data_IF_432616729460
#
_entry.id   IF_432616729460
#
_cell.length_a   1.000
_cell.length_b   1.000
_cell.length_c   1.000
_cell.angle_alpha   90.00
_cell.angle_beta   90.00
_cell.angle_gamma   90.00
#
_symmetry.space_group_name_H-M   'P 1'
#
loop_
_entity.id
_entity.type
_entity.pdbx_description
1 polymer ?
#
# COMPACT_ATOMS: atom_id res chain seq x y z
N UNK A 1 0.92 23.87 -15.54
CA UNK A 1 1.38 22.58 -15.48
C UNK A 1 1.76 22.11 -13.95
N UNK A 2 0.91 21.88 -13.35
CA UNK A 2 1.66 22.06 -11.92
C UNK A 2 2.09 20.46 -11.65
N UNK A 3 3.58 20.75 -11.08
CA UNK A 3 4.53 19.48 -10.65
C UNK A 3 3.91 18.58 -9.04
N UNK A 4 3.91 17.60 -9.75
CA UNK A 4 3.36 16.27 -9.14
C UNK A 4 3.10 16.15 -7.67
N UNK A 5 2.51 15.56 -7.36
CA UNK A 5 2.22 14.99 -5.41
C UNK A 5 3.50 14.09 -5.82
N UNK A 6 3.99 13.11 -6.75
CA UNK A 6 5.37 12.97 -6.80
C UNK A 6 6.68 13.12 -5.75
N UNK A 7 6.14 14.67 -6.19
CA UNK A 7 7.91 15.44 -5.45
C UNK A 7 7.45 15.18 -3.67
N UNK A 8 6.46 15.29 -3.34
CA UNK A 8 6.50 15.14 -1.80
C UNK A 8 6.23 13.77 -0.98
N UNK A 9 6.60 12.62 -1.76
CA UNK A 9 7.09 11.14 -1.88
C UNK A 9 9.12 11.20 -1.79
N UNK A 10 9.81 11.99 -2.80
CA UNK A 10 11.07 12.40 -2.35
C UNK A 10 11.27 13.13 -0.90
N UNK A 11 10.67 13.73 -0.41
CA UNK A 11 11.36 14.60 1.02
C UNK A 11 10.20 14.13 1.78
N UNK A 12 9.71 12.91 2.37
CA UNK A 12 9.51 12.47 3.38
C UNK A 12 10.56 12.04 4.28
N UNK A 13 11.14 12.09 5.41
CA UNK A 13 12.33 11.70 5.76
C UNK A 13 11.91 10.28 6.28
N UNK A 14 13.00 9.43 5.73
CA UNK A 14 13.38 8.42 5.97
C UNK A 14 12.90 7.50 6.78
N UNK A 15 11.47 7.58 7.00
CA UNK A 15 10.63 7.00 8.24
C UNK A 15 11.18 5.18 8.26
N UNK A 16 11.40 5.04 8.94
CA UNK A 16 12.26 3.10 9.56
C UNK A 16 10.86 3.05 10.04
N UNK A 17 10.16 2.36 8.79
CA UNK A 17 8.80 1.94 8.97
C UNK A 17 7.81 1.77 7.70
N UNK A 18 7.51 0.97 7.49
CA UNK A 18 6.37 0.71 6.37
C UNK A 18 5.66 1.98 5.57
N UNK A 19 5.44 2.55 4.03
CA UNK A 19 5.06 3.61 3.95
C UNK A 19 3.90 3.51 3.85
N UNK A 20 3.20 4.58 4.61
CA UNK A 20 2.11 5.53 5.11
C UNK A 20 1.38 5.73 3.63
N UNK A 21 0.55 5.80 3.29
CA UNK A 21 -0.35 5.57 1.88
C UNK A 21 -1.84 6.53 2.40
N UNK A 22 -2.49 7.59 1.81
CA UNK A 22 -3.89 7.41 2.07
C UNK A 22 -5.00 7.13 0.95
N UNK A 23 -5.54 6.06 0.85
CA UNK A 23 -6.16 5.28 0.02
C UNK A 23 -6.84 6.46 -1.16
N UNK A 24 -7.59 7.91 -0.90
CA UNK A 24 -7.75 8.68 -1.63
C UNK A 24 -6.71 9.44 -2.71
N UNK A 25 -5.23 9.45 -2.32
CA UNK A 25 -4.34 9.61 -3.48
C UNK A 25 -4.08 8.35 -4.51
N UNK A 26 -4.66 7.29 -4.61
CA UNK A 26 -4.38 6.38 -5.10
C UNK A 26 -5.76 5.76 -6.23
N UNK A 27 -5.76 5.17 -7.44
CA UNK A 27 -6.65 4.96 -8.18
C UNK A 27 -6.69 3.58 -8.23
N UNK A 28 -7.68 2.63 -8.50
CA UNK A 28 -7.77 1.40 -8.44
C UNK A 28 -7.24 0.89 -10.12
N UNK A 29 -5.87 0.27 -10.05
CA UNK A 29 -5.81 -0.05 -11.10
C UNK A 29 -5.99 -1.18 -11.95
N UNK A 30 -5.07 -2.01 -12.39
CA UNK A 30 -5.67 -3.41 -13.11
C UNK A 30 -5.21 -4.47 -12.03
N UNK A 31 -6.02 -5.82 -12.00
CA UNK A 31 -5.66 -6.98 -11.37
C UNK A 31 -5.19 -8.05 -12.26
N UNK A 32 -4.19 -9.05 -11.49
CA UNK A 32 -3.12 -9.70 -12.40
C UNK A 32 -3.05 -10.92 -11.57
N UNK A 33 -2.93 -12.12 -12.04
CA UNK A 33 -2.69 -13.00 -11.48
C UNK A 33 -0.99 -13.33 -11.37
N UNK A 34 -0.59 -13.76 -10.41
CA UNK A 34 1.23 -13.26 -10.19
C UNK A 34 1.37 -14.63 -8.55
N UNK A 35 2.96 -15.29 -8.91
CA UNK A 35 3.09 -15.75 -7.50
C UNK A 35 3.69 -15.04 -6.72
N UNK A 36 4.22 -13.50 -6.89
CA UNK A 36 4.46 -12.71 -6.05
C UNK A 36 4.56 -11.49 -6.88
N UNK A 37 5.45 -10.32 -5.93
CA UNK A 37 4.78 -9.05 -6.23
C UNK A 37 6.27 -8.32 -6.99
N UNK A 38 7.29 -8.97 -7.59
CA UNK A 38 8.48 -9.34 -8.97
C UNK A 38 7.63 -9.72 -10.01
N UNK A 39 7.03 -10.75 -10.28
CA UNK A 39 6.14 -11.72 -10.88
C UNK A 39 5.21 -10.92 -11.60
N UNK A 40 4.06 -10.19 -10.64
CA UNK A 40 3.39 -8.98 -10.69
C UNK A 40 4.42 -7.99 -11.63
N UNK A 41 4.84 -6.91 -11.32
CA UNK A 41 5.50 -6.01 -12.13
C UNK A 41 6.06 -6.80 -13.29
N UNK A 42 6.86 -7.76 -13.45
CA UNK A 42 6.97 -8.10 -14.64
C UNK A 42 6.31 -8.41 -15.56
N UNK A 43 5.10 -9.12 -15.26
CA UNK A 43 4.12 -8.86 -16.01
C UNK A 43 3.54 -7.59 -16.55
N UNK A 44 2.87 -6.71 -15.81
CA UNK A 44 2.76 -5.38 -15.62
C UNK A 44 3.30 -4.92 -16.79
N UNK A 45 4.47 -5.01 -16.93
CA UNK A 45 5.56 -4.58 -17.80
C UNK A 45 5.42 -4.93 -19.05
N UNK A 46 4.50 -6.02 -18.87
CA UNK A 46 5.01 -6.81 -20.38
C UNK A 46 3.50 -6.30 -21.22
N UNK A 47 2.91 -6.39 -20.01
CA UNK A 47 1.29 -5.74 -20.96
C UNK A 47 1.51 -4.10 -21.35
N UNK A 48 2.07 -3.24 -20.93
CA UNK A 48 2.17 -2.42 -21.39
C UNK A 48 1.61 -0.93 -20.23
N UNK A 49 1.77 -1.60 -19.30
CA UNK A 49 0.95 -0.96 -17.93
C UNK A 49 2.17 -0.91 -16.87
N UNK A 50 3.55 -0.57 -17.01
CA UNK A 50 4.19 -1.03 -16.08
C UNK A 50 4.24 -0.70 -14.69
N UNK A 51 4.21 -1.01 -13.34
CA UNK A 51 4.33 -0.35 -12.30
C UNK A 51 5.56 0.68 -11.84
N UNK A 52 5.17 2.16 -12.15
CA UNK A 52 6.66 2.59 -11.77
C UNK A 52 6.37 3.35 -10.03
N UNK A 53 7.37 3.98 -10.15
CA UNK A 53 8.20 4.52 -8.65
C UNK A 53 6.67 5.14 -7.85
N UNK A 54 6.40 4.73 -7.30
CA UNK A 54 5.44 5.73 -6.36
C UNK A 54 3.95 4.55 -6.35
N UNK A 55 3.72 3.60 -7.03
CA UNK A 55 2.57 3.45 -7.39
C UNK A 55 2.19 1.63 -6.08
N UNK A 56 1.15 1.47 -5.89
CA UNK A 56 1.03 0.19 -4.89
C UNK A 56 0.48 -0.96 -5.50
N UNK A 57 0.69 -2.05 -4.69
CA UNK A 57 0.65 -3.37 -5.65
C UNK A 57 -0.08 -4.24 -3.84
N UNK A 58 -1.44 -4.46 -4.21
CA UNK A 58 -1.94 -5.17 -2.95
C UNK A 58 -2.34 -6.40 -3.32
N UNK A 59 -1.97 -7.42 -2.14
CA UNK A 59 -2.08 -8.85 -2.64
C UNK A 59 -3.62 -9.10 -2.23
N UNK A 60 -4.05 -10.96 -2.33
CA UNK A 60 -5.23 -10.90 -1.84
C UNK A 60 -5.47 -11.51 -0.31
N UNK A 61 -4.38 -11.08 0.26
CA UNK A 61 -4.78 -10.84 1.46
C UNK A 61 -4.85 -9.22 2.13
N UNK A 62 -4.72 -8.26 0.96
CA UNK A 62 -4.89 -6.89 1.90
C UNK A 62 -3.52 -6.65 2.31
N UNK A 63 -1.84 -7.15 2.00
CA UNK A 63 -0.66 -6.56 2.57
C UNK A 63 -0.46 -5.94 1.32
N UNK A 64 -0.53 -4.22 1.27
CA UNK A 64 0.03 -3.21 0.23
C UNK A 64 1.70 -3.23 0.12
N UNK A 65 2.17 -3.27 -0.86
CA UNK A 65 3.36 -2.70 -1.44
C UNK A 65 3.73 -1.55 -2.41
N UNK A 66 4.39 -0.71 -1.71
CA UNK A 66 5.29 0.54 -2.67
C UNK A 66 6.23 0.33 -3.77
N UNK A 67 6.01 0.25 -5.01
CA UNK A 67 7.15 0.20 -5.98
C UNK A 67 8.04 1.42 -5.24
N UNK A 68 8.96 0.80 -4.82
CA UNK A 68 10.05 2.08 -4.83
C UNK A 68 11.65 1.59 -6.08
N UNK A 69 12.66 2.62 -6.55
CA UNK A 69 13.50 2.49 -7.06
C UNK A 69 14.87 1.13 -6.89
N UNK A 70 14.89 0.54 -6.05
CA UNK A 70 15.75 -0.31 -5.33
C UNK A 70 14.43 -2.02 -5.13
N UNK A 71 13.35 -1.70 -5.25
CA UNK A 71 12.27 -2.86 -5.00
C UNK A 71 10.79 -2.19 -4.06
N UNK A 72 10.60 -3.50 -3.69
CA UNK A 72 9.45 -3.25 -3.28
C UNK A 72 9.01 -3.28 -1.73
N UNK A 73 8.75 -2.26 -0.63
CA UNK A 73 8.77 -2.35 0.43
C UNK A 73 7.21 -2.31 1.25
N UNK A 74 6.81 -2.87 2.28
CA UNK A 74 5.63 -2.92 2.71
C UNK A 74 5.38 -1.66 3.33
N UNK A 75 3.55 -1.33 2.87
CA UNK A 75 3.08 -0.29 2.78
C UNK A 75 1.87 -0.75 3.83
N UNK A 76 1.71 0.81 4.06
CA UNK A 76 -0.27 0.74 5.00
C UNK A 76 -0.94 1.27 4.65
N UNK A 77 -2.14 1.56 4.51
CA UNK A 77 -3.15 2.49 4.63
C UNK A 77 -3.54 3.16 5.65
N UNK A 78 -3.20 4.29 5.46
CA UNK A 78 -3.77 5.76 6.60
C UNK A 78 -5.29 5.87 6.71
N UNK A 79 -5.90 4.61 7.22
CA UNK A 79 -6.98 4.80 7.58
C UNK A 79 -7.13 5.57 8.95
N UNK A 80 -8.25 7.14 9.14
CA UNK A 80 -8.38 7.43 10.36
C UNK A 80 -9.16 6.34 10.96
N UNK A 81 -8.52 6.87 12.29
CA UNK A 81 -9.10 5.67 13.59
C UNK A 81 -10.76 5.42 13.38
N UNK A 82 -10.80 3.97 13.58
CA UNK A 82 -12.43 3.68 13.73
C UNK A 82 -12.76 4.40 14.72
N UNK A 83 -13.69 5.49 15.32
CA UNK A 83 -14.33 5.37 16.61
C UNK A 83 -14.01 4.34 17.38
N UNK A 84 -13.55 4.28 18.91
CA UNK A 84 -13.78 3.22 19.62
C UNK A 84 -14.93 2.40 19.60
N UNK A 85 -15.14 1.31 19.05
CA UNK A 85 -15.72 0.32 19.02
C UNK A 85 -15.65 -0.04 20.06
N UNK A 86 -16.44 -0.28 21.47
CA UNK A 86 -16.41 -0.59 22.97
C UNK A 86 -16.38 -2.56 22.59
N UNK A 87 -14.98 -2.33 23.40
CA UNK A 87 -14.49 -3.42 23.38
C UNK A 87 -15.73 -4.16 24.44
N UNK A 88 -16.68 -5.11 23.70
CA UNK A 88 -17.86 -5.71 24.27
C UNK A 88 -16.79 -6.70 25.39
N UNK A 89 -17.08 -6.49 26.61
CA UNK A 89 -15.94 -6.79 27.46
C UNK A 89 -16.47 -8.19 27.99
N UNK A 90 -16.22 -9.55 27.01
CA UNK A 90 -16.28 -10.86 27.43
C UNK A 90 -15.89 -11.17 28.81
N UNK A 91 -16.18 -11.06 29.81
CA UNK A 91 -16.10 -11.03 31.51
C UNK A 91 -16.13 -12.87 31.36
N UNK A 92 -14.97 -13.20 31.64
CA UNK A 92 -14.91 -14.58 32.65
C UNK A 92 -15.55 -14.62 33.79
N UNK A 93 -16.25 -14.38 34.24
CA UNK A 93 -17.20 -14.71 35.58
C UNK A 93 -17.24 -16.28 35.35
N UNK A 94 -16.00 -16.76 36.50
CA UNK A 94 -16.02 -18.03 37.13
C UNK A 94 -16.82 -18.16 38.38
N UNK A 95 -18.05 -19.16 38.39
CA UNK A 95 -18.04 -19.78 39.63
C UNK A 95 -18.06 -21.85 39.21
#
# INVERSE_FOLDING_TARGET
MKDSPRQQFRWAPHVSGGATVKPKDYEQGDQIEALNEYDAWQRLRESGHPLGVGDLLENEEGALRICKYVGFEPAQWMLPEPPPVAQEDACPSTV
#
